data_IF_291844917063
#
_entry.id   IF_291844917063
#
_cell.length_a   1.000
_cell.length_b   1.000
_cell.length_c   1.000
_cell.angle_alpha   90.00
_cell.angle_beta   90.00
_cell.angle_gamma   90.00
#
_symmetry.space_group_name_H-M   'P 1'
#
loop_
_entity.id
_entity.type
_entity.pdbx_description
1 polymer ?
#
# COMPACT_ATOMS: atom_id res chain seq x y z
N UNK A 1 18.60 6.51 17.95
CA UNK A 1 18.36 6.85 17.02
C UNK A 1 17.81 8.04 17.15
N UNK A 2 17.91 8.98 16.48
CA UNK A 2 17.47 10.10 16.97
C UNK A 2 16.35 10.27 15.86
N UNK A 3 15.36 10.70 15.94
CA UNK A 3 13.94 11.30 15.07
C UNK A 3 13.60 12.86 15.02
N UNK A 4 13.79 12.85 14.05
CA UNK A 4 13.99 14.50 13.88
C UNK A 4 12.34 14.78 12.94
N UNK A 5 11.06 14.91 13.48
CA UNK A 5 9.72 15.64 12.65
C UNK A 5 9.92 16.70 11.47
N UNK A 6 9.91 16.77 10.49
CA UNK A 6 10.14 17.47 9.35
C UNK A 6 8.95 17.95 9.08
N UNK A 7 7.51 17.56 9.03
CA UNK A 7 6.42 18.48 8.95
C UNK A 7 5.52 18.25 9.93
N UNK A 8 4.00 18.56 9.90
CA UNK A 8 2.90 18.55 10.87
C UNK A 8 2.44 17.09 11.20
N UNK A 9 3.19 16.77 11.64
CA UNK A 9 3.08 15.24 11.96
C UNK A 9 3.11 14.01 10.76
N UNK A 10 3.71 14.06 9.52
CA UNK A 10 3.57 13.40 7.94
C UNK A 10 4.45 12.95 7.86
N UNK A 11 5.68 13.34 8.37
CA UNK A 11 7.61 13.13 7.72
C UNK A 11 8.27 13.60 8.74
N UNK A 12 9.33 12.23 8.83
CA UNK A 12 10.27 12.13 9.73
C UNK A 12 11.98 12.15 9.11
N UNK A 13 12.86 12.38 9.63
CA UNK A 13 14.35 12.40 9.32
C UNK A 13 14.58 11.48 10.56
N UNK A 14 15.51 10.26 10.66
CA UNK A 14 15.76 9.59 11.31
C UNK A 14 17.03 9.06 10.85
N UNK A 15 18.05 9.05 12.18
CA UNK A 15 19.57 9.49 12.06
C UNK A 15 20.05 7.25 12.16
N UNK A 16 20.92 7.35 11.56
CA UNK A 16 21.12 6.07 11.53
C UNK A 16 20.59 4.69 11.83
N UNK A 17 19.89 4.20 10.26
CA UNK A 17 18.51 3.56 9.84
C UNK A 17 18.39 2.20 8.93
N UNK A 18 18.31 1.33 9.59
CA UNK A 18 18.04 0.35 9.03
C UNK A 18 16.94 -0.15 8.75
N UNK A 19 16.59 -0.54 7.34
CA UNK A 19 15.45 -0.85 6.54
C UNK A 19 15.48 -2.37 6.51
N UNK A 20 14.11 -3.24 6.85
CA UNK A 20 14.14 -4.45 6.41
C UNK A 20 13.03 -4.35 5.33
N UNK A 21 13.32 -5.43 3.57
CA UNK A 21 11.96 -5.75 3.23
C UNK A 21 11.38 -7.18 4.26
N UNK A 22 10.08 -6.63 4.17
CA UNK A 22 9.10 -7.66 5.11
C UNK A 22 8.77 -7.23 6.53
N UNK A 23 9.50 -5.69 6.21
CA UNK A 23 8.85 -4.75 7.73
C UNK A 23 8.82 -3.45 7.27
N UNK A 24 7.63 -2.55 8.36
CA UNK A 24 7.51 -0.90 8.01
C UNK A 24 8.03 -0.67 9.05
N UNK A 25 8.28 -1.20 9.59
CA UNK A 25 9.75 -0.43 10.98
C UNK A 25 10.54 -0.27 10.72
N UNK A 26 11.10 0.80 11.08
CA UNK A 26 12.81 1.73 10.90
C UNK A 26 13.45 1.05 12.11
N UNK A 27 14.64 0.24 11.90
CA UNK A 27 15.09 -0.17 12.90
C UNK A 27 16.60 0.71 13.30
N UNK A 28 17.46 0.41 13.98
CA UNK A 28 18.72 1.03 14.18
C UNK A 28 19.45 0.36 13.15
N UNK A 29 20.79 0.54 13.52
CA UNK A 29 22.49 -0.65 12.96
C UNK A 29 22.03 -1.87 13.61
N UNK A 30 21.67 -1.83 15.39
CA UNK A 30 22.16 -3.34 15.77
C UNK A 30 20.50 -4.05 15.70
N UNK A 31 19.25 -3.30 15.66
CA UNK A 31 17.84 -3.93 15.51
C UNK A 31 17.77 -3.55 16.97
N UNK A 32 18.23 -3.05 17.49
CA UNK A 32 17.85 -2.86 19.33
C UNK A 32 16.85 -1.89 19.36
N UNK A 33 16.70 -1.09 18.51
CA UNK A 33 15.71 0.22 18.61
C UNK A 33 14.99 -0.07 17.31
N UNK A 34 13.61 0.34 16.88
CA UNK A 34 12.64 0.70 16.10
C UNK A 34 11.74 1.98 16.26
N UNK A 35 11.18 2.29 14.97
CA UNK A 35 10.50 3.39 14.91
C UNK A 35 9.02 2.60 14.48
N UNK A 36 7.59 2.86 14.54
CA UNK A 36 6.52 2.63 13.74
C UNK A 36 6.19 4.45 13.31
N UNK A 37 6.51 4.61 12.47
CA UNK A 37 5.01 5.72 11.96
C UNK A 37 4.32 5.67 11.95
N UNK A 38 3.19 4.80 11.92
CA UNK A 38 1.77 4.61 11.79
C UNK A 38 1.36 4.82 13.04
N UNK A 39 0.06 4.71 13.71
CA UNK A 39 -0.78 4.95 14.63
C UNK A 39 -0.84 3.08 15.27
N UNK A 40 0.11 2.68 16.15
CA UNK A 40 -0.60 1.54 16.52
C UNK A 40 -0.81 1.44 17.85
N UNK A 41 -1.59 0.88 18.62
CA UNK A 41 -1.53 -0.03 19.85
C UNK A 41 -1.24 -1.84 20.53
N UNK A 42 -0.07 -1.12 21.17
CA UNK A 42 0.61 -2.53 20.98
C UNK A 42 -0.01 -3.37 22.43
N UNK A 43 -1.02 -3.23 22.76
CA UNK A 43 -1.68 -3.89 23.76
C UNK A 43 -2.92 -4.62 23.20
N UNK A 44 -3.20 -4.16 22.24
CA UNK A 44 -5.28 -4.71 21.47
C UNK A 44 -4.62 -4.80 19.85
N UNK A 45 -3.68 -4.33 19.49
CA UNK A 45 -3.16 -4.13 17.57
C UNK A 45 -1.76 -5.46 17.45
N UNK A 46 -1.98 -5.86 16.52
CA UNK A 46 -0.86 -6.60 15.68
C UNK A 46 -0.53 -5.79 14.60
N UNK A 47 1.35 -5.91 14.74
CA UNK A 47 2.09 -5.26 13.50
C UNK A 47 1.73 -6.60 12.24
N UNK A 48 1.94 -5.77 11.51
CA UNK A 48 1.70 -6.87 9.73
C UNK A 48 2.86 -7.95 9.91
N UNK A 49 3.69 -7.40 10.54
CA UNK A 49 5.15 -8.49 10.05
C UNK A 49 5.21 -9.38 12.08
N UNK A 50 3.99 -9.13 12.52
CA UNK A 50 3.88 -10.44 13.28
C UNK A 50 2.89 -11.00 13.04
N UNK A 51 1.82 -10.91 11.95
CA UNK A 51 1.23 -11.75 11.93
C UNK A 51 2.05 -12.57 10.65
N UNK A 52 2.51 -11.71 9.33
CA UNK A 52 3.34 -12.84 8.29
C UNK A 52 4.01 -13.48 9.69
N UNK A 53 4.55 -13.56 11.29
CA UNK A 53 5.43 -14.43 11.49
C UNK A 53 6.79 -13.94 11.34
N UNK A 54 7.42 -12.59 11.36
CA UNK A 54 8.38 -12.15 10.73
C UNK A 54 9.23 -11.77 12.01
N UNK A 55 8.34 -11.52 12.62
CA UNK A 55 8.72 -10.83 14.48
C UNK A 55 7.50 -11.54 15.46
N UNK A 56 8.28 -11.32 16.88
CA UNK A 56 7.75 -11.61 17.65
C UNK A 56 7.72 -10.49 19.18
N UNK A 57 6.87 -10.73 19.50
CA UNK A 57 6.84 -9.81 21.01
C UNK A 57 7.44 -10.45 21.19
N UNK A 58 8.42 -9.67 22.42
CA UNK A 58 9.13 -9.71 24.20
C UNK A 58 8.52 -9.89 25.10
N UNK A 59 8.07 -10.78 25.80
CA UNK A 59 7.35 -10.61 26.91
C UNK A 59 8.22 -10.09 28.00
N UNK A 60 7.58 -8.84 28.15
CA UNK A 60 7.39 -7.48 29.07
C UNK A 60 7.32 -7.69 30.01
N UNK A 61 7.51 -7.58 31.64
CA UNK A 61 6.98 -7.20 33.09
C UNK A 61 5.50 -6.33 33.06
N UNK A 62 5.36 -5.50 31.77
CA UNK A 62 4.34 -5.06 32.00
C UNK A 62 3.42 -4.82 30.55
N UNK A 63 1.95 -4.83 30.88
CA UNK A 63 1.10 -4.76 29.46
C UNK A 63 1.38 -3.56 27.98
N UNK A 64 2.53 -3.09 28.18
CA UNK A 64 3.36 -2.41 27.27
C UNK A 64 4.33 -3.46 25.85
N UNK A 65 4.06 -4.01 25.64
CA UNK A 65 5.38 -4.85 24.45
C UNK A 65 5.50 -4.19 23.75
N UNK A 66 6.97 -3.28 23.81
CA UNK A 66 7.14 -2.62 22.74
C UNK A 66 8.22 -3.27 21.94
N UNK A 67 8.75 -4.16 22.27
CA UNK A 67 10.17 -5.16 22.01
C UNK A 67 9.38 -6.03 21.11
N UNK A 68 10.45 -6.30 20.13
CA UNK A 68 10.37 -7.13 19.14
C UNK A 68 11.51 -8.13 18.76
N UNK A 69 11.35 -9.45 18.83
CA UNK A 69 12.51 -9.81 18.52
C UNK A 69 12.21 -10.73 16.91
N UNK A 70 13.13 -10.91 15.86
CA UNK A 70 12.88 -11.16 14.86
C UNK A 70 12.92 -12.85 14.82
N UNK A 71 11.96 -13.58 13.72
CA UNK A 71 12.20 -14.96 13.97
C UNK A 71 13.01 -15.53 13.14
N UNK A 72 13.36 -14.79 12.42
CA UNK A 72 14.56 -15.13 11.29
C UNK A 72 15.56 -13.82 11.61
N UNK A 73 16.56 -13.78 11.92
CA UNK A 73 17.51 -12.54 11.60
C UNK A 73 17.78 -12.24 10.35
N UNK A 74 17.58 -10.51 10.08
CA UNK A 74 17.46 -9.98 8.24
C UNK A 74 18.72 -10.09 8.11
N UNK A 75 19.11 -10.09 6.78
CA UNK A 75 21.15 -10.47 6.49
C UNK A 75 20.87 -8.81 5.57
N UNK A 76 22.41 -8.49 6.63
CA UNK A 76 22.78 -6.92 5.98
C UNK A 76 22.83 -7.40 4.72
N UNK A 77 22.85 -6.65 3.38
CA UNK A 77 22.93 -6.71 2.22
C UNK A 77 23.91 -5.35 1.72
N UNK A 78 23.50 -4.43 2.16
CA UNK A 78 24.59 -2.54 2.04
C UNK A 78 24.29 -2.16 2.77
N UNK A 79 25.18 -1.10 3.39
CA UNK A 79 25.51 0.38 3.99
C UNK A 79 25.57 1.17 3.03
N UNK A 80 24.17 2.40 2.72
CA UNK A 80 24.59 3.21 1.83
C UNK A 80 24.88 4.41 2.76
N UNK A 81 26.60 5.23 2.05
CA UNK A 81 26.52 6.09 2.70
C UNK A 81 25.64 7.71 2.35
N UNK A 82 24.46 7.73 2.38
CA UNK A 82 23.51 9.08 2.30
C UNK A 82 22.25 8.64 3.39
N UNK A 83 21.32 9.00 2.24
CA UNK A 83 19.67 9.14 3.02
C UNK A 83 19.14 8.17 2.05
N UNK A 84 18.36 7.09 2.59
CA UNK A 84 17.19 6.41 2.18
C UNK A 84 15.91 6.75 2.67
N UNK A 85 15.05 6.16 1.50
CA UNK A 85 13.61 6.42 1.93
C UNK A 85 12.74 5.31 1.64
N UNK A 86 12.28 4.40 2.63
CA UNK A 86 11.69 3.40 2.86
C UNK A 86 10.68 3.49 2.30
N UNK A 87 10.22 2.41 1.15
CA UNK A 87 8.93 2.07 0.09
C UNK A 87 8.04 1.00 0.18
N UNK A 88 7.01 0.72 0.61
CA UNK A 88 6.39 -0.63 0.41
C UNK A 88 7.50 -1.70 0.83
N UNK A 89 8.03 -2.17 1.57
CA UNK A 89 8.67 -3.00 2.34
C UNK A 89 7.93 -4.10 2.72
N UNK A 90 6.89 -3.51 3.66
CA UNK A 90 5.82 -4.77 4.09
C UNK A 90 5.40 -5.70 3.28
N UNK A 91 4.94 -5.46 2.12
CA UNK A 91 3.99 -6.25 1.25
C UNK A 91 4.42 -6.23 0.33
N UNK A 92 5.90 -5.91 -0.57
CA UNK A 92 6.02 -5.52 -1.96
C UNK A 92 5.26 -6.30 -2.80
N UNK A 93 4.83 -7.10 -2.90
CA UNK A 93 4.12 -7.68 -3.98
C UNK A 93 2.17 -7.59 -4.02
N UNK A 94 2.01 -6.60 -3.03
CA UNK A 94 0.33 -6.83 -2.53
C UNK A 94 0.07 -5.06 -3.55
N UNK A 95 -0.69 -5.27 -4.70
CA UNK A 95 -1.05 -3.65 -5.23
C UNK A 95 -1.69 -2.80 -4.59
N UNK A 96 -2.48 -3.53 -3.18
CA UNK A 96 -3.15 -2.48 -2.51
C UNK A 96 -2.39 -1.69 -1.76
N UNK A 97 -1.32 -2.17 -0.90
CA UNK A 97 -0.55 -1.54 0.09
C UNK A 97 0.67 -0.61 -0.80
N UNK A 98 0.96 -0.99 -2.24
CA UNK A 98 1.44 -0.43 -3.15
C UNK A 98 1.01 0.82 -3.42
N UNK A 99 -0.50 0.92 -4.11
CA UNK A 99 -0.98 2.33 -4.35
C UNK A 99 -1.55 3.30 -3.38
N UNK A 100 -2.14 2.40 -2.46
CA UNK A 100 -2.96 3.30 -1.77
C UNK A 100 -1.99 3.45 -0.32
N UNK A 101 -1.24 2.84 -0.01
CA UNK A 101 -0.92 3.04 1.08
C UNK A 101 0.74 3.65 1.04
N UNK A 102 2.01 3.04 0.37
CA UNK A 102 3.09 3.56 0.04
C UNK A 102 3.42 4.72 -1.20
N UNK A 103 2.83 4.21 -1.94
CA UNK A 103 3.14 5.26 -3.16
C UNK A 103 2.68 7.10 -2.79
N UNK A 104 1.31 7.27 -2.49
CA UNK A 104 0.55 8.10 -2.07
C UNK A 104 1.34 9.33 -1.20
N UNK A 105 2.41 8.62 -0.16
CA UNK A 105 3.32 8.83 0.95
C UNK A 105 4.54 9.26 0.50
N UNK A 106 5.28 8.50 -0.19
CA UNK A 106 5.83 8.82 -1.49
C UNK A 106 5.85 9.77 -2.21
N UNK A 107 4.65 10.42 -2.77
CA UNK A 107 4.18 11.53 -3.74
C UNK A 107 4.33 12.97 -2.58
N UNK A 108 4.14 12.57 -1.22
CA UNK A 108 4.10 13.39 -0.56
C UNK A 108 5.35 14.16 0.02
N UNK A 109 6.24 13.04 -0.07
CA UNK A 109 7.73 13.70 0.67
C UNK A 109 8.28 13.95 -0.83
N UNK A 110 8.02 14.00 -2.07
CA UNK A 110 8.60 14.62 -3.16
C UNK A 110 8.30 16.51 -3.19
N UNK A 111 6.31 16.12 -3.44
CA UNK A 111 5.93 17.38 -3.19
C UNK A 111 6.43 18.54 -2.27
N UNK A 112 6.31 17.69 -0.76
CA UNK A 112 6.79 18.67 0.38
C UNK A 112 8.46 18.82 0.34
N UNK A 113 9.26 18.46 -1.04
CA UNK A 113 10.47 18.69 -1.47
C UNK A 113 11.59 18.22 -0.20
N UNK A 114 10.98 17.01 -0.06
CA UNK A 114 11.86 16.38 1.64
C UNK A 114 13.12 15.56 0.51
N UNK A 115 12.90 15.29 -0.31
CA UNK A 115 13.41 14.39 -1.18
C UNK A 115 14.64 15.03 -1.87
N UNK A 116 16.18 14.69 -2.10
CA UNK A 116 17.17 15.15 -2.68
C UNK A 116 17.08 14.21 -4.12
N UNK A 117 18.02 14.64 -5.00
CA UNK A 117 18.59 13.40 -5.89
C UNK A 117 19.18 12.34 -6.14
N UNK A 118 20.41 12.47 -4.81
CA UNK A 118 20.98 11.54 -4.42
C UNK A 118 20.16 10.51 -3.21
N UNK A 119 19.24 10.83 -2.82
CA UNK A 119 18.59 9.99 -2.00
C UNK A 119 18.54 8.84 -2.57
N UNK A 120 18.10 7.68 -1.92
CA UNK A 120 17.93 6.53 -2.41
C UNK A 120 16.72 5.77 -2.00
N UNK A 121 15.79 5.10 -2.89
CA UNK A 121 14.70 4.80 -2.79
C UNK A 121 14.93 3.17 -2.30
N UNK A 122 14.29 2.82 -0.99
CA UNK A 122 14.95 1.49 -0.78
C UNK A 122 13.34 0.79 -0.78
N UNK A 123 13.35 -0.24 -1.88
CA UNK A 123 11.53 -1.22 -1.87
C UNK A 123 12.20 -2.57 -1.37
N UNK A 124 11.17 -3.22 -1.71
CA UNK A 124 10.81 -4.75 -1.90
C UNK A 124 11.17 -4.83 -3.07
N UNK A 125 11.08 -5.92 -3.54
CA UNK A 125 10.58 -6.47 -5.33
C UNK A 125 9.57 -6.09 -5.19
N UNK A 126 9.60 -4.87 -6.42
CA UNK A 126 8.20 -4.61 -7.12
C UNK A 126 7.82 -5.53 -8.69
N UNK A 127 6.57 -5.77 -8.86
CA UNK A 127 6.34 -6.27 -10.00
C UNK A 127 6.12 -5.34 -11.27
N UNK A 128 6.07 -5.33 -12.17
CA UNK A 128 6.57 -4.49 -13.09
C UNK A 128 5.68 -3.43 -13.41
N UNK A 129 3.93 -3.58 -13.07
CA UNK A 129 2.84 -2.78 -13.26
C UNK A 129 3.59 -1.58 -11.82
N UNK A 130 3.88 -2.10 -10.83
CA UNK A 130 4.21 -1.08 -9.09
C UNK A 130 5.49 -0.41 -9.92
N UNK A 131 6.18 -0.68 -10.86
CA UNK A 131 7.54 -0.08 -11.42
C UNK A 131 7.21 0.74 -12.60
N UNK A 132 6.22 0.60 -13.10
CA UNK A 132 5.76 1.44 -14.37
C UNK A 132 4.93 2.80 -13.26
N UNK A 133 4.18 2.47 -12.67
CA UNK A 133 3.42 3.44 -11.55
C UNK A 133 4.29 4.22 -11.08
N UNK A 134 5.36 3.86 -10.43
CA UNK A 134 6.40 4.52 -9.04
C UNK A 134 7.62 5.32 -9.91
N UNK A 135 7.60 4.58 -11.40
CA UNK A 135 8.23 5.78 -12.41
C UNK A 135 7.46 6.61 -13.04
N UNK A 136 6.52 6.74 -13.05
CA UNK A 136 5.33 8.26 -13.44
C UNK A 136 5.15 9.06 -12.41
N UNK A 137 5.70 8.45 -10.93
CA UNK A 137 5.53 9.17 -9.25
C UNK A 137 6.45 10.14 -9.68
N UNK A 138 7.91 9.27 -9.57
CA UNK A 138 8.75 9.98 -9.26
C UNK A 138 9.68 10.31 -10.71
N UNK A 139 9.06 10.10 -11.69
CA UNK A 139 9.78 10.94 -13.04
C UNK A 139 10.93 9.78 -13.07
N UNK A 140 11.66 8.87 -12.84
CA UNK A 140 12.56 8.54 -12.54
C UNK A 140 14.00 9.60 -12.15
N UNK A 141 14.00 9.92 -11.12
CA UNK A 141 14.49 11.09 -10.55
C UNK A 141 15.63 10.81 -9.63
N UNK A 142 15.12 9.33 -8.93
CA UNK A 142 15.51 8.71 -8.08
C UNK A 142 16.06 7.58 -7.78
N UNK A 143 17.06 7.12 -7.38
CA UNK A 143 17.92 5.43 -7.62
C UNK A 143 16.80 4.81 -6.56
N UNK A 144 16.38 3.61 -7.32
CA UNK A 144 15.62 2.69 -6.70
C UNK A 144 16.71 1.65 -6.36
N UNK A 145 16.48 0.78 -4.72
CA UNK A 145 17.11 -0.26 -4.41
C UNK A 145 16.46 -1.22 -3.84
N UNK A 146 16.00 -2.41 -4.86
CA UNK A 146 15.38 -3.41 -4.35
C UNK A 146 16.02 -4.16 -3.72
N UNK A 147 15.09 -4.82 -2.62
CA UNK A 147 15.45 -5.98 -1.44
C UNK A 147 14.72 -6.99 -1.40
N UNK A 148 15.48 -8.06 -1.60
CA UNK A 148 15.41 -9.45 -1.01
C UNK A 148 14.40 -9.35 0.18
N UNK A 149 12.87 -10.27 0.20
CA UNK A 149 12.36 -11.07 1.36
C UNK A 149 13.46 -10.74 2.95
N UNK A 150 13.28 -10.19 4.01
CA UNK A 150 14.37 -10.21 5.19
C UNK A 150 15.65 -9.94 5.03
N UNK A 151 15.90 -9.61 3.88
CA UNK A 151 17.04 -8.55 3.51
C UNK A 151 17.21 -6.83 4.41
N UNK A 152 18.18 -6.55 4.51
CA UNK A 152 18.32 -5.08 5.05
C UNK A 152 19.74 -4.10 4.44
N UNK A 153 18.83 -2.90 4.51
CA UNK A 153 20.18 -2.23 4.18
C UNK A 153 20.08 -0.70 5.03
N UNK A 154 21.36 -0.23 5.57
CA UNK A 154 21.42 0.53 6.72
C UNK A 154 21.70 2.24 5.52
N UNK A 155 21.87 3.28 6.45
CA UNK A 155 22.22 4.32 6.10
C UNK A 155 22.76 5.50 7.28
N UNK A 156 23.15 6.74 7.25
CA UNK A 156 23.42 7.83 7.85
C UNK A 156 22.01 8.00 8.22
N UNK A 157 21.32 8.06 7.15
CA UNK A 157 20.05 8.74 7.51
C UNK A 157 18.51 8.17 6.83
N UNK A 158 17.32 8.32 7.19
CA UNK A 158 15.86 7.96 6.47
C UNK A 158 15.13 8.96 6.15
N UNK A 159 14.75 9.40 5.16
CA UNK A 159 13.77 10.31 5.56
C UNK A 159 12.42 9.34 4.92
N UNK A 160 11.24 9.32 5.62
CA UNK A 160 9.96 8.91 6.13
C UNK A 160 8.44 9.66 6.38
N UNK A 161 7.79 8.88 5.46
CA UNK A 161 6.50 9.82 5.96
C UNK A 161 5.63 8.46 6.53
N UNK A 162 4.79 8.80 7.51
CA UNK A 162 3.28 8.08 7.65
C UNK A 162 2.68 7.64 6.33
N UNK A 163 2.34 6.05 6.35
CA UNK A 163 1.33 5.43 5.34
C UNK A 163 0.49 6.18 5.30
N UNK A 164 -0.35 6.44 4.12
CA UNK A 164 -1.64 6.98 3.75
C UNK A 164 -2.63 6.58 4.21
N UNK A 165 -2.76 5.41 4.50
CA UNK A 165 -3.25 4.34 5.06
C UNK A 165 -2.82 3.20 5.97
N UNK A 166 -3.53 3.15 6.82
CA UNK A 166 -3.00 2.26 7.78
C UNK A 166 -4.06 1.58 8.96
N UNK A 167 -4.12 0.15 9.26
CA UNK A 167 -5.35 -0.39 9.54
C UNK A 167 -4.23 -1.48 10.25
N UNK A 168 -4.55 -2.01 11.33
CA UNK A 168 -3.81 -2.72 12.41
C UNK A 168 -5.02 -3.72 12.78
N UNK A 169 -4.98 -5.54 12.41
CA UNK A 169 -5.96 -6.43 12.94
C UNK A 169 -5.84 -6.45 14.90
N UNK A 170 -7.00 -6.79 15.91
CA UNK A 170 -6.92 -6.78 16.76
C UNK A 170 -6.71 -7.85 17.31
N UNK A 171 -5.99 -8.16 18.56
CA UNK A 171 -5.52 -9.83 19.43
C UNK A 171 -6.72 -10.60 19.52
N UNK A 172 -7.80 -9.74 19.68
CA UNK A 172 -8.93 -10.33 20.39
C UNK A 172 -9.76 -11.10 18.70
N UNK A 173 -9.28 -11.29 17.82
CA UNK A 173 -10.02 -11.57 16.09
C UNK A 173 -11.04 -10.11 16.33
N UNK A 174 -11.74 -9.75 16.63
CA UNK A 174 -12.53 -8.76 16.40
C UNK A 174 -12.11 -7.63 14.77
N UNK A 175 -13.23 -6.93 14.29
CA UNK A 175 -12.99 -5.84 13.17
C UNK A 175 -12.13 -4.81 13.55
N UNK A 176 -11.20 -4.52 12.95
CA UNK A 176 -10.58 -3.27 13.44
C UNK A 176 -11.56 -2.19 13.31
N UNK A 177 -11.50 -1.26 14.15
CA UNK A 177 -12.20 0.19 14.54
C UNK A 177 -11.46 1.53 13.89
N UNK A 178 -10.21 1.50 14.40
CA UNK A 178 -9.32 2.29 13.99
C UNK A 178 -8.52 1.91 12.82
N UNK A 179 -9.11 3.29 12.02
CA UNK A 179 -8.20 3.21 10.22
C UNK A 179 -7.88 4.65 10.45
N UNK A 180 -6.55 4.82 9.95
CA UNK A 180 -6.28 5.87 9.48
C UNK A 180 -6.32 6.04 7.95
N UNK A 181 -6.57 7.06 7.20
CA UNK A 181 -6.87 7.29 5.97
C UNK A 181 -6.33 8.46 5.54
N UNK A 182 -5.39 9.25 4.59
CA UNK A 182 -4.68 10.31 4.12
C UNK A 182 -5.61 10.49 3.06
N UNK A 183 -6.83 10.94 2.88
CA UNK A 183 -7.79 11.53 1.55
C UNK A 183 -7.25 12.80 0.86
N UNK A 184 -6.32 13.51 1.05
CA UNK A 184 -5.90 14.63 0.65
C UNK A 184 -3.72 14.17 -0.31
N UNK A 185 -3.24 12.64 -0.10
CA UNK A 185 -2.38 12.23 -0.51
C UNK A 185 -3.02 11.37 -1.77
N UNK A 186 -4.26 10.74 -1.29
CA UNK A 186 -4.80 9.69 -2.44
C UNK A 186 -5.27 10.69 -3.54
N UNK A 187 -5.72 11.62 -2.82
CA UNK A 187 -6.10 12.49 -4.60
C UNK A 187 -4.91 13.18 -4.90
N UNK A 188 -4.13 13.30 -4.58
CA UNK A 188 -2.58 14.42 -5.13
C UNK A 188 -2.46 13.08 -6.15
N UNK A 189 -2.18 11.55 -5.64
CA UNK A 189 -2.06 10.85 -6.50
C UNK A 189 -2.90 10.44 -7.65
N UNK A 190 -4.21 10.66 -7.68
CA UNK A 190 -5.11 10.40 -8.71
C UNK A 190 -4.65 11.07 -9.42
N UNK A 191 -4.71 12.97 -8.88
CA UNK A 191 -4.27 13.61 -10.18
C UNK A 191 -2.69 13.76 -10.92
N UNK A 192 -1.64 13.36 -10.09
CA UNK A 192 -0.58 13.07 -10.60
C UNK A 192 -0.68 12.05 -11.69
N UNK A 193 -1.51 10.93 -11.26
CA UNK A 193 -1.50 10.02 -12.78
C UNK A 193 -2.59 10.60 -13.74
N UNK A 194 -3.66 11.66 -13.62
CA UNK A 194 -4.62 11.90 -14.77
C UNK A 194 -3.53 13.02 -15.08
N UNK A 195 -2.85 14.00 -15.11
CA UNK A 195 -1.62 14.64 -15.57
C UNK A 195 -1.29 13.76 -16.49
N UNK A 196 -0.24 12.80 -15.75
CA UNK A 196 0.86 11.81 -16.60
C UNK A 196 0.08 10.79 -17.75
N UNK A 197 -1.05 10.78 -17.50
CA UNK A 197 -1.77 9.48 -18.13
C UNK A 197 -2.66 9.81 -19.12
N UNK A 198 -3.23 11.08 -18.81
CA UNK A 198 -4.56 11.81 -19.59
C UNK A 198 -5.40 11.10 -19.57
N UNK A 199 -5.95 11.02 -18.92
CA UNK A 199 -7.19 10.23 -18.30
C UNK A 199 -8.18 11.34 -17.90
N UNK A 200 -9.09 10.94 -18.22
CA UNK A 200 -10.81 11.97 -17.82
C UNK A 200 -12.06 11.00 -16.91
N UNK A 201 -12.26 11.99 -16.38
CA UNK A 201 -13.53 11.46 -15.78
C UNK A 201 -14.50 11.39 -16.66
N UNK A 202 -14.43 10.51 -17.37
CA UNK A 202 -15.71 10.74 -18.56
C UNK A 202 -16.59 9.79 -18.45
N UNK A 203 -18.14 10.19 -18.43
CA UNK A 203 -19.16 9.16 -18.02
C UNK A 203 -19.04 7.62 -19.09
N UNK A 204 -18.29 7.08 -19.11
CA UNK A 204 -17.98 5.89 -20.39
C UNK A 204 -18.97 4.81 -19.79
N UNK A 205 -19.22 4.11 -20.69
CA UNK A 205 -20.86 3.32 -20.60
C UNK A 205 -20.14 1.69 -20.13
N UNK A 206 -18.98 1.94 -20.06
CA UNK A 206 -18.20 0.18 -19.81
C UNK A 206 -18.27 -0.11 -18.59
N UNK A 207 -18.94 -1.89 -18.81
CA UNK A 207 -19.55 -2.65 -17.33
C UNK A 207 -18.33 -3.39 -17.08
N UNK A 208 -17.83 -3.44 -16.06
CA UNK A 208 -16.60 -4.83 -15.85
C UNK A 208 -16.85 -5.39 -15.35
N UNK A 209 -16.85 -7.01 -15.39
CA UNK A 209 -16.47 -8.08 -14.33
C UNK A 209 -15.62 -8.42 -13.48
N UNK A 210 -15.21 -8.20 -12.90
CA UNK A 210 -13.95 -8.45 -12.81
C UNK A 210 -13.83 -9.89 -11.84
N UNK A 211 -12.59 -10.67 -12.74
CA UNK A 211 -12.17 -11.65 -12.22
C UNK A 211 -11.08 -12.30 -11.13
N UNK A 212 -11.28 -13.08 -10.45
CA UNK A 212 -9.81 -13.28 -9.48
C UNK A 212 -9.56 -14.48 -9.58
N UNK A 213 -8.35 -14.72 -10.06
CA UNK A 213 -8.15 -16.32 -9.89
C UNK A 213 -7.26 -16.25 -9.13
N UNK A 214 -7.06 -17.07 -7.69
CA UNK A 214 -6.58 -17.18 -7.06
C UNK A 214 -6.74 -18.67 -6.07
N UNK A 215 -5.62 -18.87 -5.42
CA UNK A 215 -5.80 -20.37 -4.52
C UNK A 215 -6.87 -20.48 -3.51
N UNK A 216 -7.44 -19.47 -3.47
CA UNK A 216 -8.35 -18.79 -2.00
C UNK A 216 -9.42 -18.00 -2.57
N UNK A 217 -10.78 -17.94 -1.90
CA UNK A 217 -11.81 -17.55 -1.92
C UNK A 217 -11.90 -17.29 -3.62
N UNK A 218 -12.16 -18.67 -4.14
CA UNK A 218 -12.99 -18.27 -5.59
C UNK A 218 -14.10 -18.56 -5.39
N UNK A 219 -15.04 -17.99 -6.44
CA UNK A 219 -16.64 -17.82 -6.18
C UNK A 219 -16.72 -19.27 -7.64
N UNK A 220 -17.66 -20.02 -6.54
CA UNK A 220 -17.75 -21.51 -7.09
C UNK A 220 -18.63 -22.03 -8.14
N UNK A 221 -19.64 -20.75 -8.74
CA UNK A 221 -20.31 -20.80 -9.74
C UNK A 221 -19.87 -19.67 -10.75
N UNK A 222 -18.33 -19.53 -11.45
CA UNK A 222 -17.98 -18.15 -11.66
C UNK A 222 -17.89 -18.57 -13.34
N UNK A 223 -18.37 -19.45 -13.84
CA UNK A 223 -18.82 -19.81 -14.68
C UNK A 223 -19.73 -19.44 -15.26
N UNK A 224 -21.05 -19.74 -14.30
CA UNK A 224 -22.52 -19.32 -14.76
C UNK A 224 -22.46 -17.71 -14.42
N UNK A 225 -21.72 -17.54 -13.79
CA UNK A 225 -21.58 -15.75 -13.21
C UNK A 225 -20.81 -14.97 -14.64
N UNK A 226 -19.72 -15.25 -14.96
CA UNK A 226 -19.50 -14.73 -16.38
C UNK A 226 -20.67 -14.86 -17.03
N UNK A 227 -20.93 -16.20 -17.67
CA UNK A 227 -22.22 -16.35 -18.96
C UNK A 227 -23.18 -15.08 -19.02
N UNK A 228 -23.88 -14.95 -17.49
CA UNK A 228 -24.58 -13.59 -16.97
C UNK A 228 -24.30 -12.63 -16.94
N UNK A 229 -22.79 -12.34 -16.67
CA UNK A 229 -21.91 -10.87 -17.23
C UNK A 229 -21.80 -10.39 -18.27
N UNK A 230 -21.44 -11.05 -19.29
CA UNK A 230 -21.28 -11.31 -20.49
C UNK A 230 -22.69 -11.26 -21.59
N UNK A 231 -23.63 -11.76 -21.13
CA UNK A 231 -25.18 -11.32 -22.02
C UNK A 231 -25.97 -9.82 -21.26
N UNK A 232 -25.28 -9.40 -20.49
CA UNK A 232 -25.43 -8.09 -19.77
C UNK A 232 -24.74 -7.03 -20.21
N UNK A 233 -23.76 -7.31 -21.41
CA UNK A 233 -22.84 -6.46 -21.68
C UNK A 233 -21.14 -6.17 -20.51
N UNK A 234 -21.06 -7.23 -20.20
CA UNK A 234 -19.79 -6.71 -18.94
C UNK A 234 -18.89 -7.34 -19.38
N UNK A 235 -17.97 -6.27 -19.75
CA UNK A 235 -16.45 -6.98 -20.09
C UNK A 235 -15.80 -7.57 -19.12
N UNK A 236 -15.42 -8.45 -19.37
CA UNK A 236 -15.09 -9.83 -18.03
C UNK A 236 -13.32 -9.84 -18.47
N UNK A 237 -13.14 -9.61 -17.35
CA UNK A 237 -11.51 -8.79 -17.05
C UNK A 237 -10.28 -9.70 -15.84
N UNK A 238 -9.88 -9.64 -15.98
CA UNK A 238 -8.68 -9.96 -14.98
C UNK A 238 -7.51 -8.73 -14.61
N UNK A 239 -7.70 -7.98 -13.94
CA UNK A 239 -6.45 -6.29 -13.78
C UNK A 239 -4.96 -7.07 -13.66
N UNK A 240 -4.79 -8.18 -13.04
CA UNK A 240 -3.69 -8.45 -12.87
C UNK A 240 -2.99 -9.25 -14.19
N UNK A 241 -3.43 -9.26 -15.32
CA UNK A 241 -3.01 -9.85 -16.62
C UNK A 241 -2.78 -8.34 -17.46
N UNK A 242 -3.01 -7.24 -17.11
CA UNK A 242 -3.26 -5.77 -17.92
C UNK A 242 -1.76 -5.51 -17.34
N UNK A 243 -1.77 -3.99 -18.30
CA UNK A 243 -0.54 -3.28 -18.09
C UNK A 243 -0.84 -1.89 -17.00
N UNK A 244 -0.13 -1.47 -16.44
CA UNK A 244 -0.58 -0.38 -15.09
C UNK A 244 -1.79 0.68 -15.83
N UNK A 245 -0.98 1.14 -17.43
CA UNK A 245 -1.65 2.03 -18.12
C UNK A 245 -3.16 1.71 -18.53
N UNK A 246 -3.41 0.40 -19.04
CA UNK A 246 -4.52 -0.47 -19.08
C UNK A 246 -5.29 -0.87 -18.14
N UNK A 247 -4.93 -0.98 -16.93
CA UNK A 247 -5.62 -0.93 -16.00
C UNK A 247 -6.62 0.82 -15.48
N UNK A 248 -5.44 1.54 -15.19
CA UNK A 248 -5.69 2.92 -15.44
C UNK A 248 -6.83 3.16 -16.43
N UNK A 249 -7.16 3.21 -17.61
CA UNK A 249 -7.68 3.35 -18.87
C UNK A 249 -8.97 2.58 -18.61
N UNK A 250 -9.02 1.56 -18.17
CA UNK A 250 -10.42 0.60 -17.89
C UNK A 250 -10.76 1.35 -16.69
N UNK A 251 -10.42 1.26 -15.76
CA UNK A 251 -11.11 1.87 -14.86
C UNK A 251 -11.71 3.14 -14.68
N UNK A 252 -10.86 4.01 -15.30
CA UNK A 252 -11.54 5.64 -15.46
C UNK A 252 -12.90 5.58 -16.19
N UNK A 253 -12.31 4.83 -17.38
CA UNK A 253 -14.03 4.41 -18.38
C UNK A 253 -14.73 3.88 -17.99
N UNK A 254 -14.82 2.83 -16.56
CA UNK A 254 -15.86 2.12 -15.84
C UNK A 254 -17.19 3.11 -15.29
N UNK A 255 -18.21 2.52 -15.74
CA UNK A 255 -19.62 3.04 -15.41
C UNK A 255 -20.29 2.29 -14.69
N UNK A 256 -19.81 1.09 -14.51
CA UNK A 256 -20.51 -0.26 -13.19
C UNK A 256 -19.02 -1.10 -13.34
N UNK A 257 -18.92 -1.70 -11.85
CA UNK A 257 -18.03 -2.80 -11.66
C UNK A 257 -18.58 -3.53 -10.63
N UNK A 258 -18.99 -4.95 -11.07
CA UNK A 258 -18.77 -6.26 -10.17
C UNK A 258 -17.55 -7.03 -10.15
N UNK A 259 -17.40 -7.51 -8.62
CA UNK A 259 -16.13 -8.30 -8.40
C UNK A 259 -16.26 -8.87 -7.21
N UNK A 260 -15.44 -10.12 -6.97
CA UNK A 260 -14.95 -10.25 -5.94
C UNK A 260 -14.08 -9.26 -5.27
N UNK A 261 -14.34 -9.13 -3.34
CA UNK A 261 -13.32 -8.69 -3.00
C UNK A 261 -11.34 -8.96 -3.45
N UNK A 262 -10.76 -7.82 -3.41
CA UNK A 262 -9.39 -8.17 -3.94
C UNK A 262 -8.36 -6.94 -4.11
N UNK A 263 -7.31 -7.09 -4.20
CA UNK A 263 -6.18 -6.14 -4.24
C UNK A 263 -6.87 -4.85 -5.59
N UNK A 264 -7.63 -5.68 -6.83
CA UNK A 264 -7.70 -4.55 -7.84
C UNK A 264 -8.60 -3.68 -7.19
N UNK A 265 -9.38 -3.79 -6.39
CA UNK A 265 -10.32 -2.48 -5.46
C UNK A 265 -9.36 -1.23 -5.42
N UNK A 266 -8.34 -1.59 -5.51
CA UNK A 266 -6.76 0.06 -5.41
C UNK A 266 -6.93 0.65 -6.87
N UNK A 267 -7.56 -0.31 -7.73
CA UNK A 267 -7.92 0.66 -9.32
C UNK A 267 -9.64 1.72 -8.96
N UNK A 268 -10.00 1.96 -8.02
CA UNK A 268 -11.20 2.56 -7.24
C UNK A 268 -10.33 3.94 -7.55
N UNK A 269 -9.88 4.10 -6.89
CA UNK A 269 -8.41 5.35 -7.25
C UNK A 269 -9.02 6.19 -8.51
N UNK A 270 -9.21 5.44 -9.37
CA UNK A 270 -8.94 5.88 -10.78
C UNK A 270 -10.46 5.73 -11.55
N UNK A 271 -11.42 5.79 -10.69
CA UNK A 271 -12.98 5.21 -11.25
C UNK A 271 -13.49 7.10 -11.46
N UNK A 272 -14.92 6.87 -12.34
CA UNK A 272 -15.20 8.18 -11.93
C UNK A 272 -16.64 8.34 -10.68
N UNK A 273 -16.84 9.37 -10.43
CA UNK A 273 -17.77 9.55 -9.12
C UNK A 273 -19.17 8.76 -9.10
N UNK A 274 -19.59 8.82 -10.89
CA UNK A 274 -20.60 8.28 -11.00
C UNK A 274 -21.14 6.56 -11.08
N UNK A 275 -20.00 5.71 -11.29
CA UNK A 275 -19.60 4.77 -11.36
C UNK A 275 -20.16 4.10 -10.09
N UNK A 276 -20.94 2.79 -10.52
CA UNK A 276 -21.79 1.96 -9.69
C UNK A 276 -20.88 0.34 -9.74
N UNK A 277 -20.41 0.79 -7.99
CA UNK A 277 -19.44 -0.41 -7.81
C UNK A 277 -20.55 -1.57 -6.94
N UNK A 278 -20.63 -2.94 -7.22
CA UNK A 278 -21.03 -3.94 -6.42
C UNK A 278 -19.58 -5.00 -6.34
N UNK A 279 -19.52 -5.46 -4.68
CA UNK A 279 -18.28 -6.20 -4.09
C UNK A 279 -19.09 -7.32 -3.64
N UNK A 280 -18.48 -8.61 -4.09
CA UNK A 280 -18.69 -9.72 -3.75
C UNK A 280 -17.93 -10.09 -2.30
N UNK A 281 -18.37 -10.24 -1.66
CA UNK A 281 -17.25 -10.54 -0.12
C UNK A 281 -18.50 -12.30 0.55
N UNK A 282 -17.11 -13.27 0.56
CA UNK A 282 -17.25 -14.31 1.31
C UNK A 282 -18.08 -13.85 2.19
N UNK A 283 -18.89 -14.54 2.89
CA UNK A 283 -19.58 -15.05 3.96
C UNK A 283 -19.05 -15.08 5.26
N UNK A 284 -17.97 -15.21 4.93
CA UNK A 284 -16.83 -15.49 6.26
C UNK A 284 -15.93 -13.93 6.25
N UNK A 285 -15.84 -13.20 5.23
CA UNK A 285 -15.50 -11.75 5.65
C UNK A 285 -16.26 -10.92 6.39
N UNK A 286 -15.30 -10.62 7.47
CA UNK A 286 -15.36 -9.18 8.79
C UNK A 286 -14.86 -8.15 8.20
N UNK A 287 -14.80 -8.01 6.64
CA UNK A 287 -13.94 -6.60 7.21
C UNK A 287 -15.55 -5.21 6.74
N UNK A 288 -14.77 -4.20 7.23
CA UNK A 288 -15.54 -2.74 6.87
C UNK A 288 -15.71 -2.52 5.73
N UNK A 289 -16.95 -2.15 5.23
CA UNK A 289 -17.68 -1.88 3.99
C UNK A 289 -16.89 -0.16 3.87
N UNK A 290 -16.60 0.33 4.64
CA UNK A 290 -16.52 2.02 4.65
C UNK A 290 -14.96 1.70 3.55
N UNK A 291 -14.18 1.41 3.73
CA UNK A 291 -12.68 1.81 3.01
C UNK A 291 -12.87 2.06 1.47
N UNK A 292 -13.72 0.77 1.02
CA UNK A 292 -13.48 1.30 -0.30
C UNK A 292 -14.32 2.56 -0.73
N UNK A 293 -15.48 2.66 -0.29
CA UNK A 293 -16.83 4.15 -0.44
C UNK A 293 -15.92 4.97 -0.69
N UNK A 294 -14.46 5.22 0.59
CA UNK A 294 -13.58 6.38 0.68
C UNK A 294 -12.95 6.13 -0.69
N UNK A 295 -12.61 5.25 -1.72
CA UNK A 295 -11.71 5.60 -3.00
C UNK A 295 -12.76 5.81 -4.03
N UNK A 296 -13.99 5.65 -3.89
CA UNK A 296 -14.79 5.96 -4.79
C UNK A 296 -15.26 7.64 -4.33
N UNK A 297 -15.43 7.90 -3.50
CA UNK A 297 -16.24 9.43 -2.90
C UNK A 297 -14.99 10.27 -3.17
N UNK A 298 -15.44 11.46 -3.14
CA UNK A 298 -14.73 12.64 -3.41
C UNK A 298 -15.27 12.86 -1.68
N UNK A 299 -13.72 13.70 -0.93
CA UNK A 299 -13.96 14.51 0.37
C UNK A 299 -15.27 15.65 -0.30
N UNK A 300 -16.42 16.28 0.36
CA UNK A 300 -16.80 17.16 0.36
C UNK A 300 -16.48 18.73 -0.18
N UNK A 301 -16.98 18.91 -1.22
CA UNK A 301 -16.50 20.06 -1.80
C UNK A 301 -16.43 21.48 -0.61
#
# INVERSE_FOLDING_TARGET
>A
MKLIQLSDSEAYSIGSATLVSGSALIYDKNFDHCYNLSPFDATVEYLQEEIARRIERIPGDSRQCDKFKFTRQPTRIADIDGTIVPFNLIHPYNYFHFLIESLPSLLYLIHSNFLQPDHVIVSGLLHPNMQHALKLVTENRFQLFEVGLLNSVAAKQAIAAKESFSCYELIDGSSPTKVYYNGANLLALRECFRQRLKFHDNAAQLKLFILRQSSHRNIVNLKELVAAAESRGFLVTSPETLSFRKQVELFSSASTIIGPTGAWLANLLFVGSEARVAILYPETCRTSVSLWKRLVLRPPL
#
